data_IF_684560093658
#
_entry.id   IF_684560093658
#
_cell.length_a   1.000
_cell.length_b   1.000
_cell.length_c   1.000
_cell.angle_alpha   90.00
_cell.angle_beta   90.00
_cell.angle_gamma   90.00
#
_symmetry.space_group_name_H-M   'P 1'
#
loop_
_entity.id
_entity.type
_entity.pdbx_description
1 polymer ?
#
# COMPACT_ATOMS: atom_id res chain seq x y z
N UNK A 1 -28.44 -38.40 0.55
CA UNK A 1 -27.18 -39.28 1.03
C UNK A 1 -26.57 -38.05 1.09
N UNK A 2 -26.52 -36.51 0.80
CA UNK A 2 -25.59 -35.13 1.21
C UNK A 2 -26.07 -35.05 2.89
N UNK A 3 -26.93 -34.92 3.96
CA UNK A 3 -26.89 -35.24 4.70
C UNK A 3 -26.74 -36.43 5.95
N UNK A 4 -26.22 -37.41 5.68
CA UNK A 4 -25.51 -38.48 6.52
C UNK A 4 -23.93 -38.03 6.27
N UNK A 5 -23.39 -37.77 5.29
CA UNK A 5 -21.96 -37.61 5.13
C UNK A 5 -21.55 -36.44 6.38
N UNK A 6 -22.08 -35.45 6.67
CA UNK A 6 -22.10 -34.34 7.14
C UNK A 6 -21.68 -34.23 8.78
N UNK A 7 -23.07 -35.42 8.56
CA UNK A 7 -23.09 -36.04 10.58
C UNK A 7 -21.49 -37.17 10.75
N UNK A 8 -21.49 -37.59 10.00
CA UNK A 8 -20.17 -39.07 9.99
C UNK A 8 -19.05 -38.13 9.92
N UNK A 9 -19.11 -37.05 9.23
CA UNK A 9 -17.94 -36.04 9.51
C UNK A 9 -17.43 -35.43 10.65
N UNK A 10 -18.84 -34.74 11.35
CA UNK A 10 -18.79 -34.14 12.72
C UNK A 10 -18.76 -34.84 13.06
N UNK A 11 -19.08 -36.23 13.72
CA UNK A 11 -18.85 -37.33 14.58
C UNK A 11 -17.20 -37.71 14.91
N UNK A 12 -16.55 -38.03 13.38
CA UNK A 12 -15.33 -37.98 13.43
C UNK A 12 -14.10 -36.53 14.14
N UNK A 13 -14.54 -35.77 13.41
CA UNK A 13 -13.83 -34.60 13.99
C UNK A 13 -13.64 -34.36 15.81
N UNK A 14 -15.64 -34.52 16.06
CA UNK A 14 -15.35 -34.88 17.57
C UNK A 14 -14.49 -35.96 18.07
N UNK A 15 -14.07 -36.93 17.85
CA UNK A 15 -13.81 -38.26 18.38
C UNK A 15 -12.06 -37.98 18.35
N UNK A 16 -12.01 -37.38 17.26
CA UNK A 16 -10.37 -36.77 17.41
C UNK A 16 -9.98 -35.76 18.59
N UNK A 17 -10.67 -34.98 18.57
CA UNK A 17 -10.56 -33.88 19.74
C UNK A 17 -10.89 -34.30 21.27
N UNK A 18 -10.80 -35.67 21.29
CA UNK A 18 -11.35 -35.93 22.97
C UNK A 18 -10.28 -37.05 23.43
N UNK A 19 -9.11 -37.34 22.35
CA UNK A 19 -8.16 -38.38 22.88
C UNK A 19 -7.29 -37.72 23.26
N UNK A 20 -6.93 -36.59 23.45
CA UNK A 20 -5.46 -35.94 23.62
C UNK A 20 -4.93 -35.75 25.12
N UNK A 21 -5.73 -35.97 25.92
CA UNK A 21 -5.56 -35.04 27.20
C UNK A 21 -5.20 -36.31 28.28
N UNK A 22 -4.21 -36.49 28.97
CA UNK A 22 -4.18 -37.39 30.20
C UNK A 22 -3.61 -38.92 29.73
N UNK A 23 -2.21 -39.11 30.16
CA UNK A 23 -1.53 -38.61 32.11
C UNK A 23 0.07 -39.16 31.53
N UNK A 24 1.03 -38.11 31.91
CA UNK A 24 1.88 -38.93 33.25
C UNK A 24 2.36 -37.79 33.71
N UNK A 25 2.32 -38.01 35.29
CA UNK A 25 2.16 -36.97 35.96
C UNK A 25 3.73 -37.17 37.22
N UNK A 26 4.73 -35.73 37.23
CA UNK A 26 5.42 -36.19 38.42
C UNK A 26 4.62 -34.47 39.37
N UNK A 27 4.35 -34.69 40.10
CA UNK A 27 4.45 -34.02 41.44
C UNK A 27 5.76 -33.66 41.78
N UNK A 28 6.37 -32.77 41.81
CA UNK A 28 7.35 -32.03 43.03
C UNK A 28 6.70 -30.49 43.31
N UNK A 29 5.98 -29.90 44.44
CA UNK A 29 6.70 -28.57 45.01
C UNK A 29 7.95 -28.41 45.20
N UNK A 30 8.18 -27.09 45.03
CA UNK A 30 9.07 -26.21 45.96
C UNK A 30 9.63 -24.91 45.02
N UNK A 31 9.31 -23.89 46.01
CA UNK A 31 9.74 -22.09 46.46
C UNK A 31 9.82 -21.34 44.68
N UNK A 32 8.81 -20.12 44.72
CA UNK A 32 9.30 -19.02 44.67
C UNK A 32 10.27 -18.61 44.33
N UNK A 33 11.19 -17.85 43.51
CA UNK A 33 11.34 -16.45 43.73
C UNK A 33 12.24 -15.74 42.01
N UNK A 34 11.35 -14.86 41.58
CA UNK A 34 12.11 -14.06 40.90
C UNK A 34 11.33 -13.45 40.22
N UNK A 35 10.31 -11.93 40.90
CA UNK A 35 9.79 -11.41 39.68
C UNK A 35 10.86 -10.32 39.94
N UNK A 36 11.60 -9.95 38.48
CA UNK A 36 12.42 -8.47 38.35
C UNK A 36 12.96 -8.18 37.28
N UNK A 37 11.49 -7.41 36.61
CA UNK A 37 11.67 -6.63 35.32
C UNK A 37 12.32 -6.68 34.09
N UNK A 38 11.05 -6.86 33.24
CA UNK A 38 11.05 -6.14 31.94
C UNK A 38 10.06 -5.88 31.03
N UNK A 39 9.84 -4.42 32.02
CA UNK A 39 9.10 -3.51 31.67
C UNK A 39 10.19 -3.29 29.94
N UNK A 40 9.67 -3.85 29.03
CA UNK A 40 9.64 -3.67 27.54
C UNK A 40 8.46 -1.96 27.61
N UNK A 41 9.43 -1.14 27.26
CA UNK A 41 9.10 -0.14 27.03
C UNK A 41 8.12 0.06 25.54
N UNK A 42 7.09 -0.62 25.39
CA UNK A 42 6.16 0.24 24.17
C UNK A 42 6.20 1.42 24.07
N UNK A 43 7.30 1.60 23.12
CA UNK A 43 7.05 2.82 22.21
C UNK A 43 6.56 2.54 21.44
N UNK A 44 5.47 3.25 21.57
CA UNK A 44 4.21 3.46 20.22
C UNK A 44 5.10 4.11 19.09
N UNK A 45 5.50 3.11 17.81
CA UNK A 45 6.29 4.31 17.07
C UNK A 45 4.93 4.33 16.01
N UNK A 46 4.64 6.04 16.26
CA UNK A 46 3.79 6.80 15.23
C UNK A 46 3.69 6.25 13.76
N UNK A 47 2.58 5.37 13.59
CA UNK A 47 2.54 4.76 12.20
C UNK A 47 2.75 5.82 11.01
N UNK A 48 3.66 5.95 10.11
CA UNK A 48 3.99 6.18 9.07
C UNK A 48 3.78 6.53 8.18
N UNK A 49 2.73 8.19 7.73
CA UNK A 49 1.74 8.58 6.58
C UNK A 49 2.24 8.56 5.54
N UNK A 50 1.71 7.56 4.37
CA UNK A 50 2.51 7.96 3.33
C UNK A 50 1.23 8.57 1.91
N UNK A 51 1.74 9.13 1.08
CA UNK A 51 0.84 9.51 0.35
C UNK A 51 1.71 9.00 -1.08
N UNK A 52 1.05 8.33 -2.23
CA UNK A 52 0.86 8.28 -3.64
C UNK A 52 0.47 8.97 -4.07
N UNK A 53 1.17 10.11 -4.50
CA UNK A 53 0.46 10.78 -5.98
C UNK A 53 1.44 10.04 -7.29
N UNK A 54 0.02 10.35 -8.37
CA UNK A 54 0.91 10.03 -9.76
C UNK A 54 0.29 10.11 -11.01
N UNK A 55 0.76 10.64 -11.84
CA UNK A 55 0.12 10.63 -13.89
C UNK A 55 -0.01 9.19 -14.37
N UNK A 56 -1.01 9.36 -14.71
CA UNK A 56 -1.33 8.19 -16.01
C UNK A 56 -2.54 8.51 -17.07
N UNK A 57 -1.98 8.76 -18.56
CA UNK A 57 -2.72 8.81 -19.52
C UNK A 57 -3.57 7.61 -19.71
N UNK A 58 -3.07 5.97 -19.59
CA UNK A 58 -3.40 4.86 -20.49
C UNK A 58 -3.54 4.11 -18.92
N UNK A 59 -3.31 4.43 -17.91
CA UNK A 59 -3.65 3.24 -16.58
C UNK A 59 -2.50 2.57 -16.39
N UNK A 60 -1.12 2.56 -17.09
CA UNK A 60 -0.20 1.69 -16.08
C UNK A 60 0.23 2.36 -15.11
N UNK A 61 0.89 3.59 -14.88
CA UNK A 61 1.41 3.95 -13.79
C UNK A 61 -0.09 3.79 -12.60
N UNK A 62 -0.95 4.26 -13.05
CA UNK A 62 -2.32 3.60 -12.19
C UNK A 62 -2.11 2.26 -11.54
N UNK A 63 -2.19 1.24 -12.04
CA UNK A 63 -2.32 -0.18 -11.96
C UNK A 63 -0.60 0.10 -10.63
N UNK A 64 0.65 0.51 -11.14
CA UNK A 64 1.50 0.43 -10.15
C UNK A 64 1.46 1.47 -8.55
N UNK A 65 0.72 2.45 -9.16
CA UNK A 65 0.63 3.14 -7.88
C UNK A 65 -0.69 2.40 -7.05
N UNK A 66 -1.60 1.83 -7.58
CA UNK A 66 -2.58 0.75 -6.55
C UNK A 66 -1.58 -0.20 -6.08
N UNK A 67 -0.98 -0.74 -6.57
CA UNK A 67 -0.04 -1.38 -6.17
C UNK A 67 0.43 -1.09 -4.41
N UNK A 68 1.31 -0.15 -4.87
CA UNK A 68 1.97 0.58 -3.44
C UNK A 68 1.15 1.20 -2.52
N UNK A 69 0.07 1.84 -2.45
CA UNK A 69 -0.93 1.93 -1.93
C UNK A 69 -1.49 0.74 -1.10
N UNK A 70 -1.68 -0.57 -1.93
CA UNK A 70 -2.23 -2.26 -1.11
C UNK A 70 -0.46 -2.62 -0.02
N UNK A 71 0.54 -2.13 -0.57
CA UNK A 71 1.79 -2.53 0.06
C UNK A 71 1.66 -1.38 1.62
N UNK A 72 1.49 -0.35 0.98
CA UNK A 72 1.68 1.01 2.54
C UNK A 72 0.87 1.28 3.62
N UNK A 73 -0.26 0.69 2.53
CA UNK A 73 -1.44 1.11 3.67
C UNK A 73 -2.06 2.60 2.95
N UNK A 74 -1.55 3.30 2.56
CA UNK A 74 -1.47 4.97 2.15
C UNK A 74 -2.32 5.23 1.48
N UNK A 75 -2.38 6.98 1.61
CA UNK A 75 -3.72 7.48 0.52
C UNK A 75 -3.13 7.58 -0.62
N UNK A 76 -4.11 7.74 -1.49
CA UNK A 76 -3.82 7.72 -3.44
C UNK A 76 -4.34 9.34 -3.55
N UNK A 77 -3.46 9.92 -4.57
CA UNK A 77 -4.16 10.97 -5.22
C UNK A 77 -3.32 11.36 -6.43
N UNK A 78 -4.42 11.42 -7.52
CA UNK A 78 -3.98 11.32 -9.18
C UNK A 78 -4.10 12.96 -9.74
N UNK A 79 -2.77 13.32 -9.63
CA UNK A 79 -2.54 14.42 -10.90
C UNK A 79 -3.31 14.40 -12.39
N UNK A 80 -3.94 15.44 -12.50
CA UNK A 80 -4.29 15.44 -13.45
C UNK A 80 -4.47 16.95 -13.94
N UNK A 81 -3.90 17.07 -15.15
CA UNK A 81 -4.22 18.60 -15.48
C UNK A 81 -5.40 19.13 -16.12
N UNK A 82 -5.49 20.49 -16.17
CA UNK A 82 -6.57 21.03 -16.66
C UNK A 82 -6.96 20.78 -18.15
N UNK A 83 -5.85 20.63 -19.41
CA UNK A 83 -5.86 20.72 -20.32
C UNK A 83 -5.89 19.08 -20.57
N UNK A 84 -6.47 18.37 -21.31
CA UNK A 84 -5.69 16.90 -21.32
C UNK A 84 -4.53 16.81 -22.65
N UNK A 85 -4.08 15.52 -22.46
CA UNK A 85 -2.71 15.38 -23.13
C UNK A 85 -3.49 14.43 -24.32
N UNK A 86 -3.47 14.78 -25.66
CA UNK A 86 -3.32 13.83 -26.86
C UNK A 86 -4.00 12.19 -26.74
N UNK A 87 -4.48 11.72 -27.04
CA UNK A 87 -4.68 10.39 -26.97
C UNK A 87 -4.04 9.64 -28.30
N UNK A 88 -4.19 10.35 -29.15
CA UNK A 88 -2.86 9.83 -30.43
C UNK A 88 -1.22 9.66 -29.95
N UNK A 89 -0.11 9.04 -30.00
CA UNK A 89 1.15 8.66 -29.57
C UNK A 89 1.80 10.15 -29.88
N UNK A 90 1.94 10.02 -31.20
CA UNK A 90 2.66 10.94 -31.89
C UNK A 90 2.37 12.53 -31.25
N UNK A 91 1.12 13.13 -31.29
CA UNK A 91 0.63 14.08 -30.88
C UNK A 91 1.01 14.67 -29.89
N UNK A 92 0.96 13.37 -28.64
CA UNK A 92 1.64 13.87 -27.58
C UNK A 92 2.78 13.67 -26.84
N UNK A 93 3.56 13.01 -27.98
CA UNK A 93 5.27 13.06 -27.87
C UNK A 93 5.47 14.88 -28.37
N UNK A 94 4.92 15.41 -29.37
CA UNK A 94 4.90 16.86 -29.94
C UNK A 94 4.17 17.72 -28.95
N UNK A 95 3.64 17.73 -28.05
CA UNK A 95 2.79 18.18 -26.74
C UNK A 95 4.28 18.05 -25.76
N UNK A 96 4.54 16.93 -25.38
CA UNK A 96 5.63 16.96 -24.51
C UNK A 96 6.49 17.44 -24.86
N UNK A 97 7.62 17.31 -26.36
CA UNK A 97 8.57 17.96 -26.39
C UNK A 97 8.60 19.36 -26.59
N UNK A 98 7.22 19.95 -26.77
CA UNK A 98 6.95 21.28 -26.72
C UNK A 98 7.11 21.91 -25.14
N UNK A 99 6.01 21.54 -24.56
CA UNK A 99 6.58 21.82 -22.99
C UNK A 99 7.55 21.39 -22.33
N UNK A 100 8.66 20.82 -22.83
CA UNK A 100 10.12 20.92 -22.51
C UNK A 100 10.63 21.81 -23.26
N UNK A 101 10.40 21.80 -23.77
CA UNK A 101 11.73 22.93 -24.55
C UNK A 101 11.29 24.74 -23.91
N UNK A 102 9.81 24.58 -23.99
CA UNK A 102 9.27 26.02 -22.84
C UNK A 102 9.26 26.03 -21.82
N UNK A 103 9.89 24.93 -20.85
CA UNK A 103 10.00 25.24 -19.90
C UNK A 103 8.65 24.81 -18.77
N UNK A 104 7.45 24.28 -19.86
CA UNK A 104 6.31 24.48 -19.17
C UNK A 104 5.44 23.84 -18.27
N UNK A 105 4.66 24.37 -17.53
CA UNK A 105 4.13 23.41 -16.07
C UNK A 105 2.64 23.29 -16.46
N UNK A 106 1.68 22.19 -16.88
CA UNK A 106 0.43 22.27 -17.09
C UNK A 106 0.10 22.76 -15.65
N UNK A 107 -1.09 23.75 -15.85
CA UNK A 107 -1.96 23.63 -14.87
C UNK A 107 -2.69 22.48 -14.56
N UNK A 108 -2.95 22.40 -12.78
CA UNK A 108 -3.49 20.96 -12.39
C UNK A 108 -5.00 21.55 -11.90
N UNK A 109 -5.75 20.04 -12.48
CA UNK A 109 -7.11 20.58 -12.10
C UNK A 109 -7.78 20.38 -10.43
N UNK A 110 -6.45 19.79 -9.61
CA UNK A 110 -6.50 20.16 -8.22
C UNK A 110 -4.96 20.05 -7.77
N UNK A 111 -4.56 20.50 -6.52
CA UNK A 111 -3.66 20.24 -5.64
C UNK A 111 -3.81 19.32 -4.21
N UNK A 112 -3.18 19.06 -3.86
CA UNK A 112 -2.94 18.30 -2.30
C UNK A 112 -3.16 19.33 -1.16
N UNK A 113 -4.61 18.99 -0.46
CA UNK A 113 -4.71 20.24 0.02
C UNK A 113 -3.24 20.29 1.39
N UNK A 114 -3.05 19.31 1.85
CA UNK A 114 -1.67 19.35 2.76
C UNK A 114 -0.56 18.12 2.66
N UNK A 115 -0.17 18.25 1.98
CA UNK A 115 1.50 17.03 1.87
C UNK A 115 2.16 17.29 3.47
N UNK A 116 2.44 18.19 4.19
CA UNK A 116 3.18 18.36 5.19
C UNK A 116 2.76 17.03 6.24
N UNK A 117 1.28 16.58 6.18
CA UNK A 117 1.16 15.40 7.23
C UNK A 117 1.46 13.97 6.50
N UNK A 118 2.38 14.05 5.49
CA UNK A 118 2.62 12.25 5.28
C UNK A 118 4.45 12.53 5.37
N UNK A 119 4.64 11.32 6.23
CA UNK A 119 6.07 11.26 6.03
C UNK A 119 6.61 10.87 5.27
N UNK A 120 5.94 10.71 3.60
CA UNK A 120 7.01 9.65 2.73
C UNK A 120 5.46 10.22 1.83
N UNK A 121 6.06 10.86 0.47
CA UNK A 121 5.40 10.79 -0.64
C UNK A 121 6.03 10.38 -2.01
N UNK A 122 5.49 9.62 -2.26
CA UNK A 122 6.11 8.68 -3.54
C UNK A 122 5.01 9.21 -4.83
N UNK A 123 6.12 9.41 -5.61
CA UNK A 123 5.55 9.82 -7.43
C UNK A 123 6.04 9.20 -7.98
N UNK A 124 4.56 8.96 -8.79
CA UNK A 124 4.64 7.84 -9.74
C UNK A 124 4.21 8.88 -11.15
N UNK A 125 5.05 8.61 -12.51
CA UNK A 125 4.79 9.03 -13.44
C UNK A 125 5.16 7.98 -14.80
N UNK A 126 4.53 7.83 -16.03
CA UNK A 126 5.07 7.76 -16.81
C UNK A 126 6.68 8.06 -17.66
N UNK A 127 7.30 7.53 -18.23
CA UNK A 127 8.43 8.17 -19.34
C UNK A 127 7.87 7.96 -20.48
N UNK A 128 7.81 9.10 -20.95
CA UNK A 128 7.65 9.67 -22.35
C UNK A 128 8.74 10.03 -23.31
N UNK A 129 9.54 10.76 -22.91
CA UNK A 129 11.12 11.48 -23.37
C UNK A 129 11.78 10.82 -22.17
N UNK A 130 12.82 9.92 -22.39
CA UNK A 130 13.83 8.80 -21.96
C UNK A 130 14.81 10.23 -20.93
N UNK A 131 14.73 11.18 -21.59
CA UNK A 131 16.22 12.31 -21.07
C UNK A 131 14.89 12.83 -20.07
N UNK A 132 14.38 13.06 -19.41
CA UNK A 132 12.91 13.79 -18.86
C UNK A 132 13.76 13.66 -17.85
N UNK A 133 14.12 15.00 -17.20
CA UNK A 133 14.35 15.02 -15.19
C UNK A 133 13.12 14.36 -14.08
N UNK A 134 11.91 15.07 -14.92
CA UNK A 134 10.43 15.24 -13.46
C UNK A 134 9.38 15.41 -14.35
N UNK A 135 8.27 14.86 -13.67
CA UNK A 135 6.90 14.97 -14.92
C UNK A 135 6.63 16.49 -14.87
N UNK A 136 6.03 17.11 -16.49
CA UNK A 136 6.36 18.25 -16.38
C UNK A 136 4.86 18.69 -15.83
N UNK A 137 3.77 17.99 -15.56
CA UNK A 137 2.97 18.08 -14.56
C UNK A 137 3.19 18.70 -13.13
N UNK A 138 4.05 18.32 -12.19
CA UNK A 138 4.76 18.70 -11.47
C UNK A 138 4.47 20.51 -11.30
N UNK A 139 3.81 20.76 -9.68
CA UNK A 139 3.87 22.36 -9.94
C UNK A 139 5.09 22.71 -8.85
N UNK A 140 6.06 23.63 -9.30
CA UNK A 140 7.18 24.07 -8.51
C UNK A 140 6.26 24.92 -7.05
#
# INVERSE_FOLDING_TARGET
>A
MRRMEKKIVAFLVCFVLFMGVAVNGFSTSAEAATKKEAKQSTKQSKEKKVLVVYFSRTGTTKTVAKKIKKMTGGMMFRIQTKKKYPSNYDKMLDTAQKEQDEKARPALKKKVKSIKKYDFVIIGYPLWLAYHNLIQCTQA
#
